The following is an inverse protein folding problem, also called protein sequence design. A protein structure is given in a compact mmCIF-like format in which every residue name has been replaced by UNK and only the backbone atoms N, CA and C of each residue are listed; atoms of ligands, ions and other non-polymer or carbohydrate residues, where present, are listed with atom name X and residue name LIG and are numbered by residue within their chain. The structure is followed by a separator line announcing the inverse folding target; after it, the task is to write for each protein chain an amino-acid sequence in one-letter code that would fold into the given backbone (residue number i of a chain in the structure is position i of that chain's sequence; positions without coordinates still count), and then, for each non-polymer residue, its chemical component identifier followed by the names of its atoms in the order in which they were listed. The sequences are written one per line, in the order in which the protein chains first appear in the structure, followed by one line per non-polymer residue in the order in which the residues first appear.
data_IF_148628110498
#
_entry.id   IF_148628110498
#
_cell.length_a   1.000
_cell.length_b   1.000
_cell.length_c   1.000
_cell.angle_alpha   90.00
_cell.angle_beta   90.00
_cell.angle_gamma   90.00
#
_symmetry.space_group_name_H-M   'P 1'
#
loop_
_entity.id
_entity.type
_entity.pdbx_description
1 polymer ?
#
# COMPACT_ATOMS: atom_id res chain seq x y z
N UNK A 1 24.38 16.94 9.21
CA UNK A 1 24.00 15.30 9.01
C UNK A 1 23.13 15.04 8.49
N UNK A 2 22.71 15.14 6.95
CA UNK A 2 21.59 15.18 6.55
C UNK A 2 21.78 15.27 5.17
N UNK A 3 22.74 15.93 4.81
CA UNK A 3 23.04 16.73 2.67
C UNK A 3 23.46 15.07 2.30
N UNK A 4 23.66 14.17 2.81
CA UNK A 4 24.11 13.05 1.40
C UNK A 4 22.57 12.27 1.50
N UNK A 5 21.46 12.16 1.95
CA UNK A 5 20.37 11.81 1.79
C UNK A 5 19.15 12.94 1.20
N UNK A 6 19.74 14.01 1.08
CA UNK A 6 19.07 15.00 0.29
C UNK A 6 19.70 15.07 -1.34
N UNK A 7 20.58 14.44 -1.35
CA UNK A 7 21.63 14.33 -2.40
C UNK A 7 20.91 13.30 -3.31
N UNK A 8 20.26 12.10 -2.63
CA UNK A 8 19.72 10.94 -3.57
C UNK A 8 18.58 11.18 -4.95
N UNK A 9 18.64 11.23 -5.66
CA UNK A 9 17.77 11.29 -7.03
C UNK A 9 16.45 10.33 -6.28
N UNK A 10 15.75 11.59 -6.33
CA UNK A 10 13.91 11.12 -6.18
C UNK A 10 13.77 10.63 -7.48
N UNK A 11 13.09 9.46 -7.69
CA UNK A 11 12.79 9.16 -9.20
C UNK A 11 10.49 8.46 -8.97
N UNK A 12 9.89 8.54 -9.55
CA UNK A 12 8.53 8.21 -9.27
C UNK A 12 8.39 6.24 -8.79
N UNK A 13 7.83 5.76 -7.79
CA UNK A 13 7.32 4.76 -7.42
C UNK A 13 7.09 3.55 -8.58
N UNK A 14 7.86 2.61 -9.00
CA UNK A 14 8.07 1.87 -9.92
C UNK A 14 7.40 0.68 -9.47
N UNK A 15 5.47 0.41 -9.77
CA UNK A 15 4.82 -0.84 -9.85
C UNK A 15 5.53 -2.10 -10.37
N UNK A 16 6.47 -1.97 -11.17
CA UNK A 16 7.00 -3.26 -12.33
C UNK A 16 7.61 -4.23 -11.61
N UNK A 17 7.17 -5.14 -12.00
CA UNK A 17 7.68 -6.98 -11.33
C UNK A 17 6.78 -7.10 -10.28
N UNK A 18 5.72 -6.05 -9.46
CA UNK A 18 4.68 -6.40 -8.83
C UNK A 18 3.68 -7.02 -9.36
N UNK A 19 3.73 -8.42 -8.57
CA UNK A 19 2.72 -9.36 -9.12
C UNK A 19 1.80 -10.12 -7.86
N UNK A 20 0.48 -9.20 -7.80
CA UNK A 20 -0.45 -9.63 -7.12
C UNK A 20 -0.66 -11.25 -6.56
N UNK A 21 -0.69 -11.92 -7.21
CA UNK A 21 -1.22 -13.57 -7.56
C UNK A 21 0.01 -14.15 -6.67
N UNK A 22 1.62 -13.43 -6.42
CA UNK A 22 2.15 -13.78 -5.92
C UNK A 22 2.50 -14.19 -3.87
N UNK A 23 1.27 -13.43 -4.07
CA UNK A 23 0.98 -12.66 -2.18
C UNK A 23 -0.59 -13.61 -1.92
N UNK A 24 -0.46 -14.88 -1.54
CA UNK A 24 -1.22 -15.71 -0.82
C UNK A 24 -1.92 -15.20 0.24
N UNK A 25 -1.32 -14.65 1.03
CA UNK A 25 -1.80 -13.63 2.29
C UNK A 25 -2.69 -12.27 1.98
N UNK A 26 -2.99 -12.00 1.03
CA UNK A 26 -3.98 -10.93 0.94
C UNK A 26 -5.58 -11.80 1.23
N UNK A 27 -5.69 -11.87 2.03
CA UNK A 27 -6.99 -12.36 2.69
C UNK A 27 -7.74 -11.73 3.44
N UNK A 28 -9.30 -11.54 4.06
CA UNK A 28 -9.63 -11.43 4.69
C UNK A 28 -9.73 -12.74 6.19
N UNK A 29 -8.31 -12.04 6.82
CA UNK A 29 -8.26 -12.78 7.95
C UNK A 29 -9.60 -12.31 9.12
N UNK A 30 -9.89 -11.14 9.34
CA UNK A 30 -10.47 -11.15 10.34
C UNK A 30 -12.04 -11.28 10.02
N UNK A 31 -12.60 -11.62 8.67
CA UNK A 31 -14.08 -11.80 8.14
C UNK A 31 -14.72 -10.65 7.68
N UNK A 32 -14.25 -8.91 8.34
CA UNK A 32 -14.59 -7.84 8.35
C UNK A 32 -15.18 -7.01 6.66
N UNK A 33 -14.50 -8.21 5.49
CA UNK A 33 -15.24 -8.08 4.44
C UNK A 33 -13.71 -6.67 3.81
N UNK A 34 -12.56 -6.47 4.13
CA UNK A 34 -11.44 -6.25 3.80
C UNK A 34 -10.31 -6.97 3.82
N UNK A 35 -9.24 -7.00 2.48
CA UNK A 35 -8.39 -7.40 2.73
C UNK A 35 -7.56 -7.38 3.52
N UNK A 36 -6.58 -8.07 4.55
CA UNK A 36 -5.47 -7.46 5.22
C UNK A 36 -4.52 -6.84 4.36
N UNK A 37 -4.49 -6.78 2.85
CA UNK A 37 -3.74 -5.64 2.28
C UNK A 37 -4.51 -3.81 2.44
N UNK A 38 -5.34 -4.29 1.91
CA UNK A 38 -6.42 -2.80 2.41
C UNK A 38 -6.29 -2.18 3.29
N UNK A 39 -6.31 -3.06 4.19
CA UNK A 39 -6.27 -2.77 6.10
C UNK A 39 -4.40 -2.04 6.56
N UNK A 40 -3.38 -2.82 5.82
CA UNK A 40 -2.24 -2.07 5.96
C UNK A 40 -1.91 -1.48 4.85
N UNK A 41 -2.45 -0.40 3.95
CA UNK A 41 -2.50 0.00 2.84
C UNK A 41 -2.87 1.73 3.39
N UNK A 42 -4.07 1.59 4.53
CA UNK A 42 -4.96 2.43 4.95
C UNK A 42 -4.40 2.98 6.79
N UNK A 43 -3.35 1.81 7.39
CA UNK A 43 -3.09 2.08 8.51
C UNK A 43 -1.43 2.59 8.13
N UNK A 44 -1.12 2.44 6.89
CA UNK A 44 0.68 2.56 6.48
C UNK A 44 1.26 3.95 5.60
N UNK A 45 -0.38 4.52 5.18
CA UNK A 45 -0.32 5.49 4.08
C UNK A 45 0.28 6.64 4.21
N UNK A 46 1.40 7.47 3.96
CA UNK A 46 1.88 8.44 4.44
C UNK A 46 0.21 9.72 3.94
N UNK A 47 -0.47 9.56 3.19
CA UNK A 47 -1.33 10.16 2.68
C UNK A 47 -2.72 8.95 2.49
N UNK A 48 -3.82 9.38 3.22
CA UNK A 48 -4.84 8.21 3.55
C UNK A 48 -5.29 8.12 2.07
N UNK A 49 -5.94 7.44 1.47
CA UNK A 49 -6.33 6.72 0.36
C UNK A 49 -7.98 7.06 0.71
N UNK A 50 -8.64 7.05 -0.17
CA UNK A 50 -10.36 7.58 -0.37
C UNK A 50 -10.67 6.01 0.28
N UNK A 51 -11.56 4.99 0.83
CA UNK A 51 -12.09 3.99 1.13
C UNK A 51 -13.58 3.91 0.77
N UNK A 52 -14.10 3.28 -0.25
CA UNK A 52 -15.47 2.99 -0.26
C UNK A 52 -15.93 1.45 0.34
N UNK A 53 -17.21 1.40 -0.09
CA UNK A 53 -17.47 -0.29 0.33
C UNK A 53 -16.80 -1.14 0.06
N UNK A 54 -16.63 -2.28 1.25
CA UNK A 54 -15.59 -3.26 0.98
C UNK A 54 -14.29 -3.38 1.00
N UNK A 55 -14.33 -2.06 1.71
CA UNK A 55 -12.33 -1.58 1.58
C UNK A 55 -11.82 -1.23 0.50
N UNK A 56 -12.59 -0.74 -0.77
CA UNK A 56 -11.92 -0.83 -1.67
C UNK A 56 -11.25 0.93 -1.59
N UNK A 57 -9.72 1.03 -1.67
CA UNK A 57 -9.00 2.27 -2.03
C UNK A 57 -9.13 2.63 -2.91
N UNK A 58 -8.99 3.80 -3.19
CA UNK A 58 -9.15 4.66 -4.69
C UNK A 58 -7.67 5.29 -4.42
N UNK A 59 -7.42 5.68 -5.34
CA UNK A 59 -6.14 6.86 -5.32
C UNK A 59 -6.58 8.10 -6.04
#
# INVERSE_FOLDING_TARGET
MTDALQALPVTDDSRAGYERSNYKHWIDADKNGCNTRDEVLLAEAVIAPEQRARCKLTS
#
